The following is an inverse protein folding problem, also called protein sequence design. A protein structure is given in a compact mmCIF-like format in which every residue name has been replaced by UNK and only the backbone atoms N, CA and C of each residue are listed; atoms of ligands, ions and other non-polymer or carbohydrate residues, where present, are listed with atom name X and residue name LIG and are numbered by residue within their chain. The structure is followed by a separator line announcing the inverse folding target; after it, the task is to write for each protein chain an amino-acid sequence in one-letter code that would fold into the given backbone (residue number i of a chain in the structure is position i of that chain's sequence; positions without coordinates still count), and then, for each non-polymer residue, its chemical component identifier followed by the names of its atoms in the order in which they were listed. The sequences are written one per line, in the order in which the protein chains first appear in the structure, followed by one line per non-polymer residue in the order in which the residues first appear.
data_IF_424402947529
#
_entry.id   IF_424402947529
#
_cell.length_a   1.000
_cell.length_b   1.000
_cell.length_c   1.000
_cell.angle_alpha   90.00
_cell.angle_beta   90.00
_cell.angle_gamma   90.00
#
_symmetry.space_group_name_H-M   'P 1'
#
loop_
_entity.id
_entity.type
_entity.pdbx_description
1 polymer ?
#
# COMPACT_ATOMS: atom_id res chain seq x y z
N UNK A 1 33.89 -16.78 -3.25
CA UNK A 1 32.25 -16.66 -3.31
C UNK A 1 31.64 -17.27 -4.72
N UNK A 2 30.40 -17.81 -4.43
CA UNK A 2 29.75 -17.91 -6.25
C UNK A 2 29.42 -16.98 -6.77
N UNK A 3 29.21 -16.32 -7.69
CA UNK A 3 29.04 -15.25 -8.02
C UNK A 3 27.34 -15.83 -8.52
N UNK A 4 26.06 -15.30 -7.39
CA UNK A 4 25.07 -15.25 -7.62
C UNK A 4 25.02 -15.22 -9.30
N UNK A 5 23.83 -15.58 -10.15
CA UNK A 5 23.60 -15.50 -11.74
C UNK A 5 21.96 -15.07 -11.37
N UNK A 6 21.97 -13.68 -11.71
CA UNK A 6 21.12 -13.19 -12.08
C UNK A 6 19.63 -13.66 -12.37
N UNK A 7 18.70 -13.75 -12.15
CA UNK A 7 17.31 -14.20 -13.50
C UNK A 7 16.52 -13.43 -13.48
N UNK A 8 16.01 -13.48 -14.94
CA UNK A 8 15.52 -13.07 -15.60
C UNK A 8 13.41 -13.02 -15.06
N UNK A 9 12.96 -11.75 -14.70
CA UNK A 9 11.53 -12.00 -15.17
C UNK A 9 11.30 -11.12 -15.78
N UNK A 10 9.80 -10.89 -16.25
CA UNK A 10 9.22 -9.82 -16.77
C UNK A 10 8.07 -9.47 -16.17
N UNK A 11 7.52 -8.40 -16.41
CA UNK A 11 6.27 -7.34 -16.25
C UNK A 11 5.44 -7.05 -17.27
N UNK A 12 4.39 -6.71 -17.48
CA UNK A 12 3.28 -6.06 -18.04
C UNK A 12 3.14 -4.50 -17.48
N UNK A 13 3.29 -3.44 -18.24
CA UNK A 13 3.01 -1.96 -17.46
C UNK A 13 2.50 -1.21 -18.10
N UNK A 14 0.78 -0.28 -18.35
CA UNK A 14 0.46 0.36 -18.74
C UNK A 14 2.07 1.54 -19.64
N UNK A 15 2.17 1.76 -20.47
CA UNK A 15 3.01 2.77 -21.52
C UNK A 15 3.08 4.24 -20.57
N UNK A 16 2.14 4.57 -19.77
CA UNK A 16 2.11 5.63 -18.90
C UNK A 16 2.93 5.80 -17.55
N UNK A 17 2.58 4.39 -17.17
CA UNK A 17 3.33 3.65 -15.85
C UNK A 17 4.91 3.67 -16.15
N UNK A 18 5.54 3.45 -17.29
CA UNK A 18 7.15 2.60 -17.82
C UNK A 18 7.70 3.65 -17.85
N UNK A 19 6.76 5.00 -18.58
CA UNK A 19 7.26 6.46 -18.96
C UNK A 19 7.99 6.88 -17.79
N UNK A 20 7.09 7.08 -16.81
CA UNK A 20 7.29 7.46 -14.93
C UNK A 20 7.98 6.70 -14.09
N UNK A 21 8.38 5.58 -14.60
CA UNK A 21 9.90 4.75 -14.16
C UNK A 21 10.70 5.07 -14.75
N UNK A 22 11.21 5.29 -16.21
CA UNK A 22 12.12 5.28 -16.51
C UNK A 22 12.40 7.04 -16.51
N UNK A 23 11.62 7.73 -15.83
CA UNK A 23 11.75 9.11 -15.49
C UNK A 23 12.63 9.49 -14.09
N UNK A 24 11.70 8.41 -13.13
CA UNK A 24 12.60 8.48 -12.14
C UNK A 24 13.83 7.90 -11.62
N UNK A 25 14.14 6.67 -12.28
CA UNK A 25 15.52 5.93 -12.96
C UNK A 25 16.56 6.74 -13.27
N UNK A 26 15.75 7.73 -14.48
CA UNK A 26 17.12 8.68 -14.65
C UNK A 26 17.15 10.07 -13.00
N UNK A 27 16.64 10.43 -13.14
CA UNK A 27 16.64 11.67 -12.06
C UNK A 27 17.00 11.02 -10.60
N UNK A 28 17.21 10.15 -10.31
CA UNK A 28 17.74 9.17 -8.81
C UNK A 28 19.32 8.65 -9.23
N UNK A 29 19.38 8.42 -10.92
CA UNK A 29 20.75 8.66 -10.98
C UNK A 29 21.07 7.26 -11.10
N UNK A 30 20.28 6.01 -11.79
CA UNK A 30 20.06 4.68 -11.50
C UNK A 30 21.04 4.63 -13.10
N UNK A 31 21.92 3.69 -13.54
CA UNK A 31 22.22 3.50 -14.75
C UNK A 31 21.33 2.62 -15.64
N UNK A 32 20.51 1.64 -14.67
CA UNK A 32 19.28 1.08 -15.40
C UNK A 32 17.92 0.77 -14.89
N UNK A 33 16.87 0.16 -15.30
CA UNK A 33 15.95 -0.42 -14.76
C UNK A 33 16.10 -1.47 -13.82
N UNK A 34 16.77 -2.27 -14.50
CA UNK A 34 16.91 -3.16 -13.64
C UNK A 34 17.63 -2.96 -11.71
N UNK A 35 18.32 -2.01 -11.65
CA UNK A 35 19.02 -1.76 -10.06
C UNK A 35 17.92 -0.96 -9.76
N UNK A 36 17.80 -0.16 -10.16
CA UNK A 36 15.97 0.64 -9.60
C UNK A 36 15.21 -0.26 -9.18
N UNK A 37 14.88 -1.03 -10.01
CA UNK A 37 13.67 -2.08 -9.45
C UNK A 37 13.97 -2.84 -8.39
N UNK A 38 15.64 -3.44 -8.02
CA UNK A 38 16.16 -4.01 -7.18
C UNK A 38 16.00 -3.15 -5.69
N UNK A 39 16.57 -1.96 -5.80
CA UNK A 39 16.45 -1.14 -4.67
C UNK A 39 15.12 -0.98 -4.05
N UNK A 40 13.99 -1.08 -5.07
CA UNK A 40 12.31 -1.13 -4.73
C UNK A 40 12.20 -1.77 -4.19
N UNK A 41 12.52 -3.13 -4.63
CA UNK A 41 12.44 -4.25 -3.95
C UNK A 41 12.65 -4.73 -2.71
N UNK A 42 14.16 -4.41 -2.31
CA UNK A 42 14.47 -4.39 -1.11
C UNK A 42 14.05 -3.49 -0.02
N UNK A 43 13.69 -2.21 -0.23
CA UNK A 43 13.07 -1.28 0.59
C UNK A 43 12.05 -1.62 0.87
N UNK A 44 10.96 -2.00 -0.25
CA UNK A 44 9.34 -3.13 0.51
C UNK A 44 9.81 -4.46 1.05
N UNK A 45 10.63 -4.89 0.85
CA UNK A 45 10.91 -6.05 2.04
C UNK A 45 11.34 -5.70 3.09
N UNK A 46 12.31 -4.70 2.94
CA UNK A 46 12.71 -4.22 4.58
C UNK A 46 11.75 -3.85 5.34
N UNK A 47 10.73 -3.19 4.96
CA UNK A 47 9.45 -2.81 5.59
C UNK A 47 8.35 -3.31 5.55
N UNK A 48 8.30 -4.83 4.79
CA UNK A 48 7.76 -6.04 5.25
C UNK A 48 8.16 -6.34 6.18
N UNK A 49 9.24 -6.85 6.45
CA UNK A 49 9.92 -7.45 7.47
C UNK A 49 10.10 -6.68 8.63
N UNK A 50 10.32 -5.42 8.67
CA UNK A 50 9.76 -4.78 10.21
C UNK A 50 8.21 -4.76 10.95
N UNK A 51 7.81 -4.95 9.86
CA UNK A 51 6.27 -4.86 10.26
C UNK A 51 5.68 -6.55 10.93
N UNK A 52 6.41 -7.78 11.36
CA UNK A 52 5.56 -8.69 11.82
C UNK A 52 5.82 -8.87 13.41
N UNK A 53 6.13 -7.73 13.61
CA UNK A 53 5.33 -7.63 14.91
C UNK A 53 3.65 -8.28 15.61
N UNK A 54 3.50 -8.46 16.44
CA UNK A 54 2.03 -8.90 16.61
C UNK A 54 1.15 -8.27 17.69
N UNK A 55 1.90 -6.93 18.13
CA UNK A 55 1.52 -6.13 19.06
C UNK A 55 0.20 -5.93 18.63
N UNK A 56 -0.60 -4.80 19.16
CA UNK A 56 -1.48 -3.87 18.86
C UNK A 56 -1.05 -2.32 18.39
N UNK A 57 -1.66 -2.25 17.53
CA UNK A 57 -1.11 -0.80 16.61
C UNK A 57 -2.50 -0.10 16.52
N UNK A 58 -2.11 1.42 16.00
CA UNK A 58 -3.32 2.23 15.76
C UNK A 58 -2.08 2.40 14.32
N UNK A 59 -3.03 2.96 13.54
CA UNK A 59 -3.17 3.50 11.57
C UNK A 59 -3.71 3.69 11.26
N UNK A 60 -2.86 4.61 9.96
CA UNK A 60 -4.90 4.52 8.73
C UNK A 60 -3.85 3.90 7.68
N UNK A 61 -5.20 3.57 6.86
CA UNK A 61 -4.92 3.00 5.46
C UNK A 61 -5.35 4.36 4.27
N UNK A 62 -4.69 4.58 4.07
CA UNK A 62 -5.05 5.40 2.45
C UNK A 62 -5.05 5.08 0.97
N UNK A 63 -6.99 5.64 0.77
CA UNK A 63 -6.91 4.56 -0.85
C UNK A 63 -7.18 6.03 -1.66
N UNK A 64 -7.14 5.90 -2.51
CA UNK A 64 -7.32 6.38 -3.97
C UNK A 64 -7.56 5.64 -5.28
N UNK A 65 -8.95 5.87 -5.74
CA UNK A 65 -9.58 5.42 -6.21
C UNK A 65 -10.92 6.42 -7.16
N UNK A 66 -11.30 5.47 -8.61
CA UNK A 66 -12.01 5.98 -9.09
C UNK A 66 -13.44 5.76 -8.66
N UNK A 67 -14.32 6.42 -8.25
CA UNK A 67 -15.84 6.37 -7.58
C UNK A 67 -16.63 5.46 -9.13
N UNK A 68 -15.99 5.90 -10.03
CA UNK A 68 -17.05 5.70 -10.91
C UNK A 68 -17.05 4.15 -11.58
N UNK A 69 -15.95 3.36 -10.79
CA UNK A 69 -15.20 2.15 -11.44
C UNK A 69 -16.72 1.48 -10.52
N UNK A 70 -17.29 0.39 -11.43
CA UNK A 70 -18.24 -0.37 -11.40
C UNK A 70 -18.06 -1.59 -9.90
N UNK A 71 -18.41 -1.73 -9.11
CA UNK A 71 -18.61 -2.27 -8.14
C UNK A 71 -17.44 -2.32 -7.00
N UNK A 72 -16.28 -0.93 -7.19
CA UNK A 72 -15.26 -0.98 -6.56
C UNK A 72 -15.95 -0.75 -5.30
N UNK A 73 -16.76 0.32 -4.63
CA UNK A 73 -17.65 1.54 -3.36
C UNK A 73 -17.97 -0.07 -2.34
N UNK A 74 -18.95 -0.83 -3.14
CA UNK A 74 -19.41 -2.15 -2.63
C UNK A 74 -18.43 -3.04 -2.31
N UNK A 75 -17.44 -3.24 -3.18
CA UNK A 75 -16.20 -3.99 -2.58
C UNK A 75 -15.73 -3.79 -1.36
N UNK A 76 -15.32 -2.45 -1.40
CA UNK A 76 -14.67 -1.73 -0.32
C UNK A 76 -15.15 -1.65 1.14
N UNK A 77 -16.93 -1.53 0.49
CA UNK A 77 -17.58 -1.39 2.00
C UNK A 77 -17.86 -2.97 2.51
N UNK A 78 -17.92 -3.04 1.71
CA UNK A 78 -18.04 -5.22 2.43
C UNK A 78 -17.16 -5.06 3.30
N UNK A 79 -14.97 -5.03 2.33
CA UNK A 79 -14.23 -5.66 3.44
C UNK A 79 -14.57 -4.87 4.50
N UNK A 80 -14.76 -3.39 4.35
CA UNK A 80 -14.86 -2.79 5.71
C UNK A 80 -15.86 -3.41 6.81
N UNK A 81 -16.91 -3.81 6.40
CA UNK A 81 -17.54 -4.49 7.33
C UNK A 81 -17.29 -5.54 7.98
N UNK A 82 -16.70 -6.66 7.28
CA UNK A 82 -15.98 -8.32 7.42
C UNK A 82 -14.87 -7.73 8.61
N UNK A 83 -14.24 -6.04 8.92
CA UNK A 83 -13.71 -5.66 9.87
C UNK A 83 -13.88 -4.90 10.76
N UNK A 84 -15.01 -4.38 10.99
CA UNK A 84 -15.62 -3.17 11.47
C UNK A 84 -15.17 -3.03 13.20
N UNK A 85 -14.84 -4.13 13.67
CA UNK A 85 -13.79 -3.87 14.97
C UNK A 85 -12.51 -3.18 14.54
N UNK A 86 -12.22 -3.73 13.64
CA UNK A 86 -10.89 -2.80 14.33
C UNK A 86 -10.66 -1.57 12.72
N UNK A 87 -11.74 -0.74 12.65
CA UNK A 87 -11.89 0.41 11.50
C UNK A 87 -12.66 0.95 12.60
N UNK A 88 -11.94 2.12 13.13
CA UNK A 88 -12.77 3.00 14.24
C UNK A 88 -13.48 4.24 12.95
N UNK A 89 -13.24 4.92 12.25
CA UNK A 89 -13.24 5.96 11.64
C UNK A 89 -13.13 5.96 9.86
N UNK A 90 -13.56 6.16 9.25
CA UNK A 90 -13.24 6.46 8.00
C UNK A 90 -13.99 8.03 7.47
N UNK A 91 -12.51 8.81 6.76
CA UNK A 91 -13.17 10.19 5.66
C UNK A 91 -12.75 9.61 4.35
N UNK A 92 -14.06 9.85 3.85
CA UNK A 92 -13.97 9.92 2.24
C UNK A 92 -14.19 11.85 1.43
N UNK A 93 -13.60 11.81 0.68
CA UNK A 93 -13.30 12.86 0.65
C UNK A 93 -13.27 12.85 -1.59
N UNK A 94 -13.67 13.65 -2.14
CA UNK A 94 -13.51 14.06 -3.74
C UNK A 94 -12.46 14.75 -3.72
N UNK A 95 -11.51 14.37 -4.57
CA UNK A 95 -9.90 15.38 -4.84
C UNK A 95 -10.56 15.71 -6.19
N UNK A 96 -11.07 15.25 -6.87
CA UNK A 96 -11.76 15.53 -8.71
C UNK A 96 -13.25 14.82 -9.10
N UNK A 97 -13.79 14.86 -10.06
CA UNK A 97 -14.91 14.62 -11.12
C UNK A 97 -14.49 12.94 -11.07
N UNK A 98 -12.96 12.51 -11.00
CA UNK A 98 -12.78 10.98 -11.12
C UNK A 98 -12.80 10.12 -9.45
N UNK A 99 -11.38 11.24 -9.23
CA UNK A 99 -10.78 10.45 -8.01
C UNK A 99 -11.38 10.85 -6.92
N UNK A 100 -11.63 9.91 -5.72
CA UNK A 100 -11.34 10.19 -4.00
C UNK A 100 -10.07 9.39 -3.18
N UNK A 101 -10.67 9.93 -2.21
CA UNK A 101 -9.38 10.20 -1.08
C UNK A 101 -9.97 9.28 -0.22
N UNK A 102 -9.97 8.12 0.47
CA UNK A 102 -10.76 7.55 1.59
C UNK A 102 -9.29 7.25 2.30
N UNK A 103 -10.04 7.64 4.01
CA UNK A 103 -8.63 7.59 4.83
C UNK A 103 -9.56 6.55 5.81
N UNK A 104 -8.98 6.03 6.07
CA UNK A 104 -9.38 4.07 7.06
C UNK A 104 -8.62 4.67 8.45
N UNK A 105 -9.06 4.74 9.87
CA UNK A 105 -8.60 4.81 11.29
C UNK A 105 -8.40 3.56 11.42
N UNK A 106 -7.36 2.96 11.88
CA UNK A 106 -7.18 1.42 12.26
C UNK A 106 -6.80 1.27 13.11
N UNK A 107 -7.23 0.20 14.57
CA UNK A 107 -6.88 0.25 15.60
C UNK A 107 -6.79 -1.71 15.61
N UNK A 108 -5.74 -2.23 16.08
CA UNK A 108 -5.98 -3.87 16.35
C UNK A 108 -4.73 -4.40 16.06
N UNK A 109 -4.33 -6.06 16.06
CA UNK A 109 -3.44 -6.57 16.12
C UNK A 109 -2.95 -6.64 14.87
N UNK A 110 -1.03 -6.09 14.29
CA UNK A 110 -0.65 -5.64 13.06
C UNK A 110 -0.44 -6.38 12.56
N UNK A 111 -1.22 -8.10 12.71
CA UNK A 111 -0.74 -8.97 11.52
C UNK A 111 -3.04 -9.07 10.85
N UNK A 112 -3.75 -8.06 11.89
CA UNK A 112 -4.53 -8.45 11.37
C UNK A 112 -4.81 -6.69 10.66
N UNK A 113 -4.27 -6.23 10.87
CA UNK A 113 -4.36 -4.52 10.46
C UNK A 113 -3.93 -4.60 8.64
N UNK A 114 -2.78 -5.19 8.52
CA UNK A 114 -1.72 -5.58 7.51
C UNK A 114 -3.11 -6.18 6.45
N UNK A 115 -3.35 -7.49 7.02
CA UNK A 115 -4.62 -8.52 6.20
C UNK A 115 -5.83 -7.46 5.72
N UNK A 116 -6.06 -6.68 6.52
CA UNK A 116 -7.24 -5.60 5.87
C UNK A 116 -7.07 -4.63 4.87
N UNK A 117 -5.53 -4.03 5.36
CA UNK A 117 -4.93 -2.77 4.31
C UNK A 117 -4.18 -4.15 2.74
N UNK A 118 -4.07 -5.00 2.78
CA UNK A 118 -3.74 -6.13 1.93
C UNK A 118 -5.07 -5.69 0.88
N UNK A 119 -6.01 -6.19 1.59
CA UNK A 119 -7.56 -6.57 0.87
C UNK A 119 -7.55 -5.38 0.55
N UNK A 120 -7.78 -4.42 0.99
CA UNK A 120 -8.54 -2.99 0.78
C UNK A 120 -7.51 -2.52 -0.98
N UNK A 121 -6.28 -2.71 -0.33
CA UNK A 121 -5.26 -2.02 -1.65
C UNK A 121 -5.20 -3.05 -3.07
N UNK A 122 -5.53 -3.77 -2.60
CA UNK A 122 -5.14 -5.41 -3.97
C UNK A 122 -6.83 -5.32 -4.56
N UNK A 123 -8.25 -4.42 -3.78
CA UNK A 123 -9.29 -4.38 -4.46
C UNK A 123 -9.07 -3.78 -5.56
N UNK A 124 -9.78 -4.82 -7.10
CA UNK A 124 -9.62 -4.41 -8.27
C UNK A 124 -10.25 -2.99 -8.63
N UNK A 125 -9.66 -2.13 -8.89
CA UNK A 125 -10.04 -0.32 -9.39
C UNK A 125 -9.53 0.61 -8.38
N UNK A 126 -8.83 -0.12 -7.07
CA UNK A 126 -8.11 0.61 -6.46
C UNK A 126 -6.71 1.06 -7.02
N UNK A 127 -6.15 2.42 -7.22
CA UNK A 127 -5.24 3.11 -8.11
C UNK A 127 -4.19 3.22 -7.27
N UNK A 128 -4.20 3.73 -6.07
CA UNK A 128 -3.00 3.05 -4.73
C UNK A 128 -3.66 3.27 -3.60
N UNK A 129 -2.70 2.61 -2.59
CA UNK A 129 -3.32 2.60 -1.30
C UNK A 129 -1.96 2.61 -0.51
N UNK A 130 -2.04 3.38 0.91
CA UNK A 130 -0.81 2.84 2.15
C UNK A 130 -1.56 2.74 3.15
N UNK A 131 -0.73 1.70 3.75
CA UNK A 131 -0.75 1.79 5.29
C UNK A 131 0.45 2.33 5.64
N UNK A 132 0.09 2.94 6.98
CA UNK A 132 0.94 4.22 7.81
C UNK A 132 0.48 3.64 9.07
N UNK A 133 1.47 2.57 9.46
CA UNK A 133 1.39 1.81 11.23
C UNK A 133 1.81 3.80 12.06
N UNK A 134 1.60 3.24 13.35
CA UNK A 134 1.66 4.41 14.62
C UNK A 134 1.64 3.30 15.64
N UNK A 135 1.87 3.88 16.59
CA UNK A 135 1.70 3.13 18.37
C UNK A 135 0.13 3.39 18.85
N UNK A 136 -0.15 2.96 19.68
CA UNK A 136 -1.67 3.08 20.62
C UNK A 136 -0.98 4.49 21.49
N UNK A 137 -0.09 4.58 21.83
CA UNK A 137 0.25 5.27 22.46
C UNK A 137 1.06 4.65 24.25
N UNK A 138 0.42 3.13 24.37
CA UNK A 138 0.02 2.47 25.75
C UNK A 138 1.94 2.04 26.11
N UNK A 139 2.42 1.56 24.85
CA UNK A 139 4.21 1.41 24.98
C UNK A 139 5.02 2.43 25.07
N UNK A 140 4.79 3.95 24.79
CA UNK A 140 5.35 5.16 24.99
C UNK A 140 6.05 5.38 26.58
N UNK A 141 7.28 5.32 26.29
CA UNK A 141 7.52 6.24 27.75
C UNK A 141 7.04 7.75 28.10
N UNK A 142 7.15 7.74 29.30
CA UNK A 142 6.32 8.93 29.48
C UNK A 142 7.38 10.05 29.57
#
# INVERSE_FOLDING_TARGET
MKKEIATRFSVSLAPALLEQLDEMTAEKGYDNRSLAIADMIRAQLIEHRQKSDTGEIAGTITLVYDHHKPHLQASLTDIQHDHHDAILSTVHVHLDHHNCLEVLIVRGKASVIRKIADELIAAKGVKHGKLTVTTTGKDLPS
#
